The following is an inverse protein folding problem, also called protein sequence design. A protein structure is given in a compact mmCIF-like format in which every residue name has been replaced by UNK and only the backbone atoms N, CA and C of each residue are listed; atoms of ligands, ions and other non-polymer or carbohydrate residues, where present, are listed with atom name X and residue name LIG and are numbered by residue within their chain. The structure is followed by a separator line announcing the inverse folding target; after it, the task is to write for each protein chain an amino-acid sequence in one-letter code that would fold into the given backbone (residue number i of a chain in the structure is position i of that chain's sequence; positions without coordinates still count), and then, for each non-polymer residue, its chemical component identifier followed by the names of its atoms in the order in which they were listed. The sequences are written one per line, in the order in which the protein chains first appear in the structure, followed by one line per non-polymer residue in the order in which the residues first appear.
data_IF_706939514196
#
_entry.id   IF_706939514196
#
_cell.length_a   1.000
_cell.length_b   1.000
_cell.length_c   1.000
_cell.angle_alpha   90.00
_cell.angle_beta   90.00
_cell.angle_gamma   90.00
#
_symmetry.space_group_name_H-M   'P 1'
#
loop_
_entity.id
_entity.type
_entity.pdbx_description
1 polymer ?
#
# COMPACT_ATOMS: atom_id res chain seq x y z
N UNK A 1 -12.36 27.44 13.02
CA UNK A 1 -12.52 26.44 12.38
C UNK A 1 -12.94 26.06 10.82
N UNK A 2 -11.94 26.19 9.98
CA UNK A 2 -12.20 26.43 8.31
C UNK A 2 -12.72 25.31 7.50
N UNK A 3 -14.03 26.17 7.09
CA UNK A 3 -15.09 25.44 6.40
C UNK A 3 -14.40 24.82 5.34
N UNK A 4 -13.72 25.31 4.52
CA UNK A 4 -12.85 24.89 3.25
C UNK A 4 -12.38 23.50 3.54
N UNK A 5 -11.15 23.23 4.69
CA UNK A 5 -10.86 22.87 5.20
C UNK A 5 -11.09 21.14 5.32
N UNK A 6 -12.56 21.27 6.55
CA UNK A 6 -13.33 20.57 6.52
C UNK A 6 -13.47 19.84 5.38
N UNK A 7 -14.34 20.39 4.46
CA UNK A 7 -15.42 19.94 3.09
C UNK A 7 -13.74 19.27 2.62
N UNK A 8 -12.99 19.95 2.03
CA UNK A 8 -11.38 18.90 1.50
C UNK A 8 -11.37 17.65 2.07
N UNK A 9 -10.98 17.20 3.61
CA UNK A 9 -10.37 16.89 4.26
C UNK A 9 -11.81 15.22 4.32
N UNK A 10 -12.86 16.00 4.23
CA UNK A 10 -14.16 14.52 4.27
C UNK A 10 -14.06 14.42 2.60
N UNK A 11 -14.04 15.03 1.63
CA UNK A 11 -13.75 14.17 0.41
C UNK A 11 -12.54 13.77 0.12
N UNK A 12 -11.80 13.44 0.85
CA UNK A 12 -10.38 13.07 0.42
C UNK A 12 -10.51 11.46 0.97
N UNK A 13 -11.40 11.96 2.63
CA UNK A 13 -12.00 10.53 3.53
C UNK A 13 -12.57 9.12 2.84
N UNK A 14 -13.83 10.39 2.00
CA UNK A 14 -14.61 9.37 1.06
C UNK A 14 -14.09 9.06 -0.44
N UNK A 15 -12.94 9.68 -0.79
CA UNK A 15 -12.07 9.08 -1.30
C UNK A 15 -11.08 7.82 -1.49
N UNK A 16 -11.22 7.48 -0.02
CA UNK A 16 -10.46 6.60 0.96
C UNK A 16 -8.51 7.00 0.57
N UNK A 17 -8.43 8.65 0.21
CA UNK A 17 -6.97 8.60 0.18
C UNK A 17 -6.63 9.04 1.35
N UNK A 18 -5.52 8.97 1.82
CA UNK A 18 -3.95 9.23 3.29
C UNK A 18 -3.48 10.74 2.35
N UNK A 19 -3.13 11.31 3.35
CA UNK A 19 -2.44 12.30 3.11
C UNK A 19 -1.12 12.27 2.07
N UNK A 20 -0.36 11.00 1.97
CA UNK A 20 0.61 10.28 1.07
C UNK A 20 0.08 10.27 -0.18
N UNK A 21 -1.26 9.46 -0.35
CA UNK A 21 -1.89 9.31 -1.42
C UNK A 21 -1.63 10.99 -2.04
N UNK A 22 -2.84 11.42 -1.41
CA UNK A 22 -2.90 12.72 -2.16
C UNK A 22 -1.83 13.75 -2.32
N UNK A 23 -0.40 13.49 -1.60
CA UNK A 23 0.88 13.90 -2.19
C UNK A 23 1.12 13.38 -3.45
N UNK A 24 0.94 12.27 -3.49
CA UNK A 24 1.87 11.43 -4.35
C UNK A 24 1.16 12.20 -5.70
N UNK A 25 -0.66 12.04 -5.71
CA UNK A 25 -1.16 12.83 -7.15
C UNK A 25 -1.38 14.20 -7.29
N UNK A 26 -0.95 14.99 -6.28
CA UNK A 26 -0.89 16.47 -6.27
C UNK A 26 0.34 16.97 -6.50
N UNK A 27 1.99 16.04 -5.70
CA UNK A 27 2.79 16.83 -5.67
C UNK A 27 3.02 18.13 -4.84
N UNK A 28 2.00 18.03 -3.98
CA UNK A 28 1.95 18.93 -2.88
C UNK A 28 2.55 18.08 -1.52
N UNK A 29 3.48 18.51 -1.06
CA UNK A 29 3.89 18.53 -0.24
C UNK A 29 3.39 18.07 1.46
N UNK A 30 3.02 17.06 2.01
CA UNK A 30 2.29 16.41 2.82
C UNK A 30 1.51 17.57 3.87
N UNK A 31 2.88 18.45 4.26
CA UNK A 31 3.09 19.69 5.22
C UNK A 31 1.96 20.56 4.65
N UNK A 32 1.58 20.83 3.70
CA UNK A 32 1.03 22.09 3.11
C UNK A 32 -0.36 21.57 3.06
N UNK A 33 -0.48 20.02 2.73
CA UNK A 33 -2.28 19.27 2.77
C UNK A 33 -2.36 19.40 3.71
N UNK A 34 -2.01 19.41 4.59
CA UNK A 34 -2.33 19.42 6.08
C UNK A 34 -2.73 20.63 6.72
N UNK A 35 -1.80 21.92 6.32
CA UNK A 35 -2.24 23.05 6.69
C UNK A 35 -3.30 23.45 5.98
N UNK A 36 -3.93 23.47 4.99
CA UNK A 36 -5.16 23.65 4.11
C UNK A 36 -6.27 22.41 4.83
N UNK A 37 -6.06 21.45 5.40
CA UNK A 37 -7.26 20.62 5.71
C UNK A 37 -7.42 21.46 7.36
N UNK A 38 -6.55 22.02 7.93
CA UNK A 38 -6.32 22.91 9.33
C UNK A 38 -6.77 24.64 8.94
N UNK A 39 -6.78 24.53 7.65
CA UNK A 39 -7.30 26.37 7.13
C UNK A 39 -6.13 27.40 8.07
N UNK A 40 -5.05 26.88 8.01
CA UNK A 40 -3.44 27.20 8.48
C UNK A 40 -2.99 28.23 6.80
N UNK A 41 -3.48 28.52 6.11
CA UNK A 41 -3.21 28.92 4.77
C UNK A 41 -1.84 30.29 4.99
N UNK A 42 -1.36 30.47 6.36
CA UNK A 42 -0.29 31.26 6.33
C UNK A 42 0.88 30.29 6.15
N UNK A 43 0.79 28.95 6.60
CA UNK A 43 1.84 27.97 6.50
C UNK A 43 2.16 27.70 5.04
N UNK A 44 1.50 28.15 4.00
CA UNK A 44 2.14 27.97 2.74
C UNK A 44 3.01 28.63 2.17
N UNK A 45 3.54 28.55 1.20
CA UNK A 45 4.63 29.43 0.47
C UNK A 45 4.46 30.32 -0.22
N UNK A 46 3.31 31.47 0.53
CA UNK A 46 3.28 32.09 -0.17
C UNK A 46 1.82 32.19 -0.25
N UNK A 47 0.61 33.56 -0.20
CA UNK A 47 -0.78 33.38 -0.72
C UNK A 47 -0.62 33.10 -1.97
N UNK A 48 -0.36 33.52 -3.27
CA UNK A 48 -0.20 33.03 -4.37
C UNK A 48 -0.55 31.66 -4.83
N UNK A 49 -0.01 30.44 -3.85
CA UNK A 49 -0.10 29.34 -3.59
C UNK A 49 -1.51 28.23 -3.55
N UNK A 50 -1.92 29.36 -2.75
CA UNK A 50 -2.76 28.91 -1.94
C UNK A 50 -4.25 28.62 -2.55
N UNK A 51 -4.73 29.22 -3.47
CA UNK A 51 -5.61 28.43 -4.76
C UNK A 51 -5.50 27.95 -5.47
N UNK A 52 -3.98 27.52 -5.69
CA UNK A 52 -3.82 26.74 -6.78
C UNK A 52 -3.23 25.25 -5.77
N UNK A 53 -3.19 26.11 -4.82
CA UNK A 53 -3.21 24.24 -4.12
C UNK A 53 -4.73 23.32 -3.46
N UNK A 54 -5.46 24.31 -3.32
CA UNK A 54 -6.62 24.62 -2.90
C UNK A 54 -7.55 23.97 -4.27
N UNK A 55 -6.90 24.30 -5.41
CA UNK A 55 -7.81 23.22 -6.32
C UNK A 55 -7.07 22.15 -7.08
N UNK A 56 -6.09 22.37 -7.11
CA UNK A 56 -5.16 21.10 -6.92
C UNK A 56 -5.80 19.63 -6.02
N UNK A 57 -5.64 20.01 -4.69
CA UNK A 57 -6.65 19.35 -3.84
C UNK A 57 -8.41 18.66 -4.23
N UNK A 58 -8.77 19.82 -4.55
CA UNK A 58 -9.99 19.83 -5.15
C UNK A 58 -10.40 19.18 -6.26
N UNK A 59 -9.74 19.17 -7.16
CA UNK A 59 -9.51 18.36 -8.58
C UNK A 59 -9.14 16.76 -8.11
N UNK A 60 -8.11 16.53 -7.08
CA UNK A 60 -8.03 15.30 -6.77
C UNK A 60 -9.02 14.24 -6.21
N UNK A 61 -9.56 15.11 -5.27
CA UNK A 61 -10.38 14.27 -4.74
C UNK A 61 -12.39 14.35 -5.24
N UNK A 62 -12.14 14.96 -6.49
CA UNK A 62 -13.65 15.12 -7.25
C UNK A 62 -14.77 15.77 -6.86
N UNK A 63 -13.79 17.09 -6.63
CA UNK A 63 -14.87 18.43 -5.79
C UNK A 63 -14.42 19.29 -6.76
N UNK A 64 -15.44 20.22 -7.41
CA UNK A 64 -15.21 21.36 -8.41
C UNK A 64 -14.53 22.31 -7.62
N UNK A 65 -13.60 22.60 -8.38
CA UNK A 65 -12.56 23.09 -8.06
C UNK A 65 -13.14 24.84 -7.74
N UNK A 66 -13.45 25.39 -9.33
CA UNK A 66 -14.01 26.17 -9.14
C UNK A 66 -15.03 26.97 -8.88
N UNK A 67 -16.30 26.02 -7.80
CA UNK A 67 -17.27 25.99 -7.20
C UNK A 67 -16.55 26.24 -5.44
N UNK A 68 -16.09 25.81 -5.64
CA UNK A 68 -15.34 25.23 -4.18
C UNK A 68 -14.66 27.00 -4.02
N UNK A 69 -13.70 27.65 -4.94
CA UNK A 69 -13.16 28.81 -4.74
C UNK A 69 -13.96 30.19 -4.70
N UNK A 70 -15.21 29.71 -5.64
CA UNK A 70 -16.13 30.81 -5.21
C UNK A 70 -16.78 31.04 -4.07
N UNK A 71 -17.32 29.81 -3.68
CA UNK A 71 -18.29 29.75 -2.22
C UNK A 71 -17.25 30.02 -0.94
N UNK A 72 -15.88 30.12 -0.60
CA UNK A 72 -15.06 30.11 0.07
C UNK A 72 -14.14 31.05 -0.09
N UNK A 73 -14.29 31.88 -1.08
CA UNK A 73 -13.71 33.44 -2.08
C UNK A 73 -13.13 34.18 -0.56
N UNK A 74 -13.99 34.53 0.39
CA UNK A 74 -13.59 35.46 1.55
C UNK A 74 -12.67 35.24 2.71
N UNK A 75 -12.72 33.57 2.41
CA UNK A 75 -11.60 32.83 3.35
C UNK A 75 -10.20 32.56 2.76
N UNK A 76 -10.11 31.99 1.56
CA UNK A 76 -8.96 32.27 0.73
C UNK A 76 -8.42 33.81 0.40
N UNK A 77 -7.07 33.78 0.65
CA UNK A 77 -6.10 34.89 0.49
C UNK A 77 -6.35 34.79 -0.63
N UNK A 78 -6.52 36.37 -1.27
CA UNK A 78 -6.69 37.28 -2.47
C UNK A 78 -5.47 37.64 -3.35
N UNK A 79 -4.86 36.51 -4.20
CA UNK A 79 -3.52 37.13 -4.59
C UNK A 79 -3.88 37.20 -6.02
N UNK A 80 -4.97 37.57 -6.30
CA UNK A 80 -4.87 38.37 -7.95
C UNK A 80 -3.24 39.55 -8.34
N UNK A 81 -3.04 39.45 -9.09
CA UNK A 81 -1.86 40.12 -9.33
C UNK A 81 -2.50 41.44 -9.31
N UNK A 82 -2.50 42.78 -8.64
CA UNK A 82 -2.89 43.97 -9.12
C UNK A 82 -2.50 44.47 -10.46
N UNK A 83 -2.89 44.47 -11.31
CA UNK A 83 -2.33 45.17 -12.34
C UNK A 83 -2.07 46.76 -12.41
N UNK A 84 -1.30 46.80 -11.58
CA UNK A 84 -0.97 48.15 -10.83
C UNK A 84 -0.08 48.72 -12.09
N UNK A 85 -0.29 49.26 -12.86
CA UNK A 85 0.55 50.32 -13.80
C UNK A 85 2.32 50.02 -14.30
N UNK A 86 2.54 49.54 -15.74
CA UNK A 86 3.65 50.18 -16.12
C UNK A 86 4.55 50.32 -15.27
N UNK A 87 6.08 49.75 -16.18
CA UNK A 87 7.29 49.55 -15.35
C UNK A 87 7.99 50.88 -14.98
N UNK A 88 8.66 50.79 -13.84
CA UNK A 88 9.85 51.41 -13.75
C UNK A 88 11.24 50.19 -13.47
N UNK A 89 12.03 50.35 -14.35
CA UNK A 89 13.35 49.63 -14.90
C UNK A 89 14.17 49.76 -13.54
N UNK A 90 14.65 48.32 -12.86
CA UNK A 90 15.65 48.38 -12.18
C UNK A 90 16.48 47.10 -12.54
N UNK A 91 17.44 47.57 -13.14
CA UNK A 91 18.76 46.37 -13.95
C UNK A 91 19.17 45.83 -12.61
N UNK A 92 19.19 44.07 -12.57
CA UNK A 92 19.88 43.35 -11.64
C UNK A 92 20.03 42.12 -12.88
N UNK A 93 21.35 42.11 -13.40
CA UNK A 93 22.13 40.54 -13.73
C UNK A 93 21.69 39.57 -14.47
N UNK A 94 21.62 39.63 -15.72
CA UNK A 94 21.63 38.17 -16.11
C UNK A 94 22.42 37.25 -15.53
N UNK A 95 21.62 36.22 -14.65
CA UNK A 95 22.07 34.76 -15.15
C UNK A 95 21.84 34.02 -16.51
N UNK A 96 22.62 34.00 -16.73
CA UNK A 96 22.81 33.16 -18.18
C UNK A 96 22.42 31.82 -17.63
N UNK A 97 21.10 31.37 -17.76
CA UNK A 97 21.21 29.68 -17.52
C UNK A 97 20.44 29.35 -19.01
N UNK A 98 21.47 28.98 -20.02
CA UNK A 98 20.91 27.91 -21.08
C UNK A 98 19.52 27.14 -20.55
N UNK A 99 18.43 27.96 -21.00
CA UNK A 99 16.95 27.09 -21.36
C UNK A 99 17.29 26.98 -22.67
N UNK A 100 16.97 25.23 -22.79
CA UNK A 100 17.25 25.08 -24.10
C UNK A 100 15.82 24.94 -24.62
N UNK A 101 15.82 26.29 -25.27
CA UNK A 101 14.43 26.97 -26.44
C UNK A 101 14.25 26.10 -27.59
N UNK A 102 14.23 24.15 -27.01
CA UNK A 102 14.27 22.92 -28.20
C UNK A 102 12.57 22.61 -27.84
N UNK A 103 11.73 22.93 -26.73
CA UNK A 103 10.49 22.59 -26.23
C UNK A 103 9.30 23.65 -26.43
N UNK A 104 9.46 25.52 -26.53
CA UNK A 104 8.39 26.47 -26.99
C UNK A 104 7.60 25.92 -28.16
N UNK A 105 7.97 25.15 -29.02
CA UNK A 105 7.07 24.38 -30.00
C UNK A 105 6.19 23.13 -29.99
N UNK A 106 6.80 22.23 -29.03
CA UNK A 106 6.39 20.87 -28.99
C UNK A 106 4.83 20.71 -27.90
N UNK A 107 4.21 21.69 -27.52
CA UNK A 107 2.61 21.62 -27.16
C UNK A 107 1.57 20.83 -27.85
N UNK A 108 1.42 20.84 -29.07
CA UNK A 108 0.76 20.10 -29.97
C UNK A 108 1.13 18.97 -30.45
N UNK A 109 2.57 18.93 -30.68
CA UNK A 109 3.15 16.87 -30.93
C UNK A 109 2.93 16.16 -29.78
N UNK A 110 3.15 17.08 -28.70
CA UNK A 110 3.40 15.52 -27.39
C UNK A 110 2.39 14.59 -27.97
N UNK A 111 1.07 15.05 -27.75
CA UNK A 111 0.49 13.57 -27.80
C UNK A 111 0.84 12.75 -28.84
N UNK A 112 1.20 12.86 -30.12
CA UNK A 112 1.52 11.95 -31.25
C UNK A 112 2.24 11.72 -31.07
N UNK A 113 4.00 11.77 -30.15
CA UNK A 113 5.06 11.55 -29.92
C UNK A 113 4.80 10.28 -28.98
N UNK A 114 4.61 10.56 -27.96
CA UNK A 114 3.69 9.63 -27.02
C UNK A 114 3.06 8.41 -27.37
N UNK A 115 2.02 8.34 -28.87
CA UNK A 115 1.51 7.22 -28.99
C UNK A 115 2.62 6.74 -30.35
N UNK A 116 3.37 7.35 -31.01
CA UNK A 116 4.41 6.97 -31.17
C UNK A 116 5.57 6.12 -30.71
N UNK A 117 5.90 6.87 -29.97
CA UNK A 117 6.72 5.71 -28.41
C UNK A 117 6.01 4.81 -27.82
N UNK A 118 5.15 4.55 -27.72
CA UNK A 118 4.04 3.60 -26.93
C UNK A 118 3.94 2.51 -27.99
N UNK A 119 3.96 2.63 -29.58
CA UNK A 119 3.88 1.92 -30.66
C UNK A 119 5.24 1.35 -30.76
N UNK A 120 6.19 2.07 -30.45
CA UNK A 120 7.47 1.02 -30.25
C UNK A 120 7.84 0.47 -29.21
N UNK A 121 7.57 1.00 -28.81
CA UNK A 121 7.48 0.37 -27.20
C UNK A 121 7.18 -1.11 -27.14
N UNK A 122 5.65 -1.30 -27.55
CA UNK A 122 5.20 -2.59 -28.16
C UNK A 122 5.77 -2.89 -28.95
N UNK A 123 6.28 -2.57 -29.98
CA UNK A 123 7.05 -3.37 -30.79
C UNK A 123 8.48 -4.34 -30.14
N UNK A 124 8.98 -3.14 -29.24
CA UNK A 124 10.13 -3.70 -28.24
C UNK A 124 9.61 -4.72 -27.64
N UNK A 125 8.71 -4.80 -27.37
CA UNK A 125 8.08 -5.98 -25.99
C UNK A 125 8.12 -7.18 -27.09
N UNK A 126 7.00 -7.10 -28.19
CA UNK A 126 6.60 -8.23 -28.98
C UNK A 126 7.94 -8.88 -29.52
N UNK A 127 8.55 -8.14 -29.96
CA UNK A 127 10.49 -8.27 -30.49
C UNK A 127 11.33 -9.19 -29.27
N UNK A 128 11.06 -8.43 -28.36
CA UNK A 128 11.97 -9.06 -27.12
C UNK A 128 11.14 -10.46 -26.55
N UNK A 129 10.24 -10.46 -26.38
CA UNK A 129 9.29 -11.98 -26.20
C UNK A 129 9.20 -12.58 -27.23
N UNK A 130 9.66 -12.54 -28.17
CA UNK A 130 9.93 -13.59 -28.99
C UNK A 130 11.06 -13.83 -29.01
N UNK A 131 12.60 -13.20 -29.18
CA UNK A 131 13.97 -13.38 -28.76
C UNK A 131 13.31 -14.45 -27.70
N UNK A 132 13.03 -14.14 -26.53
CA UNK A 132 13.20 -14.81 -25.48
C UNK A 132 12.48 -16.15 -24.75
N UNK A 133 11.33 -16.26 -25.49
CA UNK A 133 10.86 -17.58 -25.59
C UNK A 133 11.41 -18.67 -26.80
N UNK A 134 11.97 -18.21 -27.60
CA UNK A 134 13.38 -19.10 -27.92
C UNK A 134 14.72 -19.77 -27.48
N UNK A 135 14.18 -19.36 -26.48
CA UNK A 135 15.52 -19.67 -24.97
C UNK A 135 14.99 -20.51 -24.20
N UNK A 136 13.95 -20.77 -24.20
CA UNK A 136 12.79 -22.22 -23.29
C UNK A 136 12.74 -23.22 -23.98
N UNK A 137 13.70 -23.46 -24.72
CA UNK A 137 14.01 -25.25 -24.77
C UNK A 137 15.01 -25.83 -23.99
N UNK A 138 14.80 -25.89 -22.85
CA UNK A 138 15.55 -26.85 -21.94
C UNK A 138 14.83 -28.15 -21.36
N UNK A 139 14.86 -29.28 -22.10
CA UNK A 139 14.95 -30.44 -21.83
C UNK A 139 14.56 -30.97 -20.95
N UNK A 140 13.11 -32.03 -21.10
CA UNK A 140 12.81 -33.10 -19.67
C UNK A 140 13.82 -34.00 -19.83
N UNK A 141 14.65 -34.19 -18.74
CA UNK A 141 15.34 -34.86 -18.41
C UNK A 141 14.03 -36.41 -17.74
N UNK A 142 14.02 -37.77 -18.76
CA UNK A 142 13.21 -38.47 -18.42
C UNK A 142 14.15 -39.39 -17.11
N UNK A 143 13.24 -39.37 -15.61
CA UNK A 143 14.08 -40.45 -14.88
C UNK A 143 13.90 -41.89 -15.17
N UNK A 144 14.66 -42.41 -15.38
CA UNK A 144 14.64 -43.61 -15.73
C UNK A 144 14.38 -44.95 -14.73
N UNK A 145 13.00 -45.53 -15.24
CA UNK A 145 12.67 -46.47 -13.72
C UNK A 145 12.95 -47.24 -12.79
N UNK A 146 11.87 -47.19 -11.66
CA UNK A 146 11.66 -48.33 -10.93
C UNK A 146 10.11 -48.09 -10.44
N UNK A 147 9.70 -49.35 -10.86
CA UNK A 147 8.58 -50.33 -10.12
C UNK A 147 7.44 -50.15 -10.10
N UNK A 148 6.37 -50.75 -11.12
CA UNK A 148 5.55 -51.55 -11.04
C UNK A 148 4.16 -51.36 -9.88
N UNK A 149 3.24 -50.77 -10.46
CA UNK A 149 1.85 -51.61 -9.76
C UNK A 149 1.69 -53.06 -9.62
N UNK A 150 1.45 -53.36 -8.20
CA UNK A 150 0.55 -54.34 -8.80
C UNK A 150 -0.80 -54.30 -6.79
N UNK A 151 -2.03 -53.96 -7.77
CA UNK A 151 -3.04 -54.24 -7.10
C UNK A 151 -3.50 -55.98 -6.23
N UNK A 152 -3.37 -55.91 -5.15
CA UNK A 152 -3.96 -56.92 -4.74
C UNK A 152 -4.55 -57.34 -3.70
N UNK A 153 -6.31 -57.51 -3.42
CA UNK A 153 -7.05 -57.61 -2.15
C UNK A 153 -7.22 -58.56 -1.43
N UNK A 154 -7.83 -58.45 0.03
CA UNK A 154 -8.29 -58.98 1.00
C UNK A 154 -7.62 -59.81 1.69
N UNK A 155 -7.36 -59.45 3.05
CA UNK A 155 -8.58 -60.63 4.34
C UNK A 155 -7.99 -60.26 5.41
N UNK A 156 -8.90 -59.85 6.23
CA UNK A 156 -8.92 -59.63 7.43
C UNK A 156 -8.27 -61.30 8.75
N UNK A 157 -7.71 -60.60 9.53
CA UNK A 157 -7.82 -61.38 10.73
C UNK A 157 -7.07 -60.49 12.04
N UNK A 158 -7.75 -59.85 12.98
CA UNK A 158 -8.13 -59.44 14.28
C UNK A 158 -6.84 -60.13 15.11
N UNK A 159 -5.92 -59.71 15.73
CA UNK A 159 -5.92 -59.92 17.29
C UNK A 159 -5.58 -58.49 18.37
N UNK A 160 -5.95 -57.69 19.32
CA UNK A 160 -6.52 -57.52 20.57
C UNK A 160 -5.16 -58.05 21.33
N UNK A 161 -4.24 -56.79 21.74
CA UNK A 161 -3.55 -56.91 22.38
C UNK A 161 -3.32 -55.43 22.85
N UNK A 162 -3.40 -55.56 24.22
CA UNK A 162 -3.44 -53.45 24.81
C UNK A 162 -1.72 -53.99 25.60
N UNK A 163 -1.36 -52.86 25.15
CA UNK A 163 -0.23 -51.65 25.97
C UNK A 163 -1.08 -50.42 26.09
N UNK A 164 -0.97 -50.24 27.50
CA UNK A 164 -0.94 -48.72 28.11
C UNK A 164 0.30 -48.26 27.43
N UNK A 165 0.52 -47.29 27.00
CA UNK A 165 1.86 -46.27 27.09
C UNK A 165 1.28 -44.97 26.39
N UNK A 166 1.04 -43.85 27.36
CA UNK A 166 1.64 -42.51 27.03
C UNK A 166 1.19 -42.00 26.13
N UNK A 167 0.28 -40.79 25.93
CA UNK A 167 0.37 -39.65 25.90
C UNK A 167 1.39 -38.88 25.51
N UNK A 168 1.54 -38.82 24.21
CA UNK A 168 3.13 -38.19 23.50
C UNK A 168 1.92 -36.78 22.92
N UNK A 169 1.16 -36.00 23.70
CA UNK A 169 1.04 -34.68 23.59
C UNK A 169 2.30 -34.12 23.01
N UNK A 170 3.05 -34.16 22.10
CA UNK A 170 3.57 -32.84 21.54
C UNK A 170 3.34 -31.63 21.73
N UNK A 171 3.81 -31.27 23.29
CA UNK A 171 2.86 -29.86 23.29
C UNK A 171 3.89 -28.92 21.92
N UNK A 172 3.03 -28.49 21.25
CA UNK A 172 3.34 -27.51 20.33
C UNK A 172 3.69 -26.50 20.83
N UNK A 173 4.97 -25.93 21.36
CA UNK A 173 5.88 -24.82 21.68
C UNK A 173 5.86 -23.72 20.29
N UNK A 174 4.72 -23.44 19.69
CA UNK A 174 4.52 -23.35 19.15
C UNK A 174 3.30 -21.09 19.62
N UNK A 175 3.80 -20.48 19.40
CA UNK A 175 3.53 -18.93 19.97
C UNK A 175 1.48 -19.08 19.67
N UNK A 176 1.20 -18.48 20.47
CA UNK A 176 -0.14 -18.57 21.34
C UNK A 176 -0.86 -16.93 21.10
N UNK A 177 -1.77 -16.93 20.13
CA UNK A 177 -1.82 -15.15 19.68
C UNK A 177 -3.09 -15.64 20.44
N UNK A 178 -3.68 -14.02 20.87
CA UNK A 178 -5.16 -14.12 21.63
C UNK A 178 -5.56 -12.24 21.53
N UNK A 179 -6.62 -11.79 20.87
CA UNK A 179 -7.20 -10.75 20.98
C UNK A 179 -7.16 -10.24 22.26
N UNK A 180 -6.68 -8.98 21.80
CA UNK A 180 -7.14 -7.98 23.40
C UNK A 180 -8.57 -7.58 23.14
N UNK A 181 -8.85 -6.62 24.42
CA UNK A 181 -10.62 -5.86 24.93
C UNK A 181 -10.54 -4.57 23.58
N UNK A 182 -9.15 -4.32 23.00
CA UNK A 182 -9.26 -3.31 22.20
C UNK A 182 -8.87 -4.32 20.88
N UNK A 183 -9.59 -3.98 19.73
CA UNK A 183 -10.06 -4.18 18.53
C UNK A 183 -9.24 -4.10 17.75
N UNK A 184 -8.44 -4.76 17.52
CA UNK A 184 -7.23 -5.28 16.55
C UNK A 184 -6.05 -5.11 16.88
N UNK A 185 -5.97 -5.29 18.45
CA UNK A 185 -4.40 -5.67 19.09
C UNK A 185 -4.72 -7.37 19.15
N UNK A 186 -3.85 -7.36 19.51
CA UNK A 186 -3.46 -9.00 19.75
C UNK A 186 -2.08 -8.97 20.64
N UNK A 187 -2.11 -10.19 21.62
CA UNK A 187 -1.20 -10.62 22.83
C UNK A 187 -0.69 -11.73 22.13
N UNK A 188 0.48 -11.78 21.81
CA UNK A 188 1.53 -13.44 21.44
C UNK A 188 2.40 -13.29 22.25
N UNK A 189 2.18 -15.00 23.08
CA UNK A 189 2.77 -15.39 23.75
C UNK A 189 3.64 -16.66 23.32
N UNK A 190 4.34 -17.10 24.30
CA UNK A 190 5.54 -18.34 23.77
C UNK A 190 6.31 -18.64 23.12
N UNK A 191 6.91 -16.94 22.74
CA UNK A 191 7.60 -16.97 21.04
C UNK A 191 9.11 -18.00 21.10
N UNK A 192 8.73 -18.65 20.10
CA UNK A 192 10.28 -19.43 19.88
C UNK A 192 11.50 -18.78 19.64
N UNK A 193 12.82 -19.12 20.24
CA UNK A 193 14.04 -18.08 20.47
C UNK A 193 14.43 -18.13 18.73
N UNK A 194 14.12 -18.64 17.69
CA UNK A 194 14.59 -18.41 16.32
C UNK A 194 13.66 -17.37 15.56
N UNK A 195 12.32 -16.87 16.15
CA UNK A 195 11.87 -15.63 15.73
C UNK A 195 10.74 -16.13 15.63
N UNK A 196 9.24 -15.57 15.22
CA UNK A 196 8.15 -15.49 14.53
C UNK A 196 7.79 -15.59 13.87
N UNK A 197 7.46 -17.07 13.63
CA UNK A 197 6.71 -17.01 11.26
C UNK A 197 5.51 -16.44 11.15
N UNK A 198 5.39 -15.42 10.58
CA UNK A 198 3.99 -14.55 10.11
C UNK A 198 3.93 -14.89 8.73
N UNK A 199 2.75 -15.08 8.21
CA UNK A 199 2.42 -15.46 7.12
C UNK A 199 0.86 -15.13 6.80
N UNK A 200 1.44 -13.52 6.05
CA UNK A 200 0.32 -12.77 5.51
C UNK A 200 -0.57 -13.56 3.85
N UNK A 201 -1.86 -13.55 3.68
CA UNK A 201 -2.48 -13.88 2.12
C UNK A 201 -3.92 -13.18 2.26
N UNK A 202 -3.78 -12.87 0.65
CA UNK A 202 -4.87 -12.45 -0.08
C UNK A 202 -6.07 -13.51 0.09
N UNK A 203 -7.21 -13.55 0.47
CA UNK A 203 -8.28 -13.88 0.31
C UNK A 203 -9.55 -13.28 -0.57
N UNK A 204 -10.18 -14.19 -1.44
CA UNK A 204 -11.08 -13.46 -1.89
C UNK A 204 -11.21 -11.84 -2.73
N UNK A 205 -10.15 -12.17 -2.81
CA UNK A 205 -9.93 -10.46 -3.56
C UNK A 205 -8.70 -10.33 -3.18
N UNK A 206 -7.78 -8.85 -3.29
CA UNK A 206 -6.65 -7.78 -3.36
C UNK A 206 -6.78 -7.17 -1.94
N UNK A 207 -5.68 -7.42 -1.26
CA UNK A 207 -5.47 -6.84 -0.26
C UNK A 207 -4.22 -6.28 -0.33
N UNK A 208 -3.80 -4.74 0.28
CA UNK A 208 -2.78 -3.75 0.32
C UNK A 208 -2.42 -4.06 1.39
N UNK A 209 -1.07 -4.62 2.27
CA UNK A 209 -0.51 -5.09 3.16
C UNK A 209 0.45 -4.66 3.25
N UNK A 210 0.81 -3.68 4.69
CA UNK A 210 2.33 -2.97 5.18
C UNK A 210 2.78 -3.73 6.12
N UNK A 211 3.50 -3.99 6.37
CA UNK A 211 4.37 -4.70 7.43
C UNK A 211 5.22 -4.06 8.28
N UNK A 212 5.24 -4.03 9.60
CA UNK A 212 6.05 -3.17 10.31
C UNK A 212 6.58 -3.73 11.62
N UNK A 213 7.91 -3.56 12.05
CA UNK A 213 8.16 -3.95 13.25
C UNK A 213 8.60 -2.60 13.93
N UNK A 214 7.72 -2.84 14.74
CA UNK A 214 7.85 -1.20 15.53
C UNK A 214 7.71 -0.19 14.47
N UNK A 215 8.45 0.77 14.56
CA UNK A 215 8.21 1.88 13.86
C UNK A 215 8.62 1.90 11.88
N UNK A 216 9.30 0.38 12.38
CA UNK A 216 10.29 0.20 10.80
C UNK A 216 9.02 -0.61 9.97
N UNK A 217 8.93 -0.09 8.73
CA UNK A 217 8.14 -0.91 8.14
C UNK A 217 9.32 -1.81 6.87
N UNK A 218 9.24 -2.98 7.09
CA UNK A 218 9.58 -3.70 6.41
C UNK A 218 9.65 -4.22 5.40
N UNK A 219 8.55 -4.45 4.66
CA UNK A 219 8.08 -4.33 2.95
C UNK A 219 6.27 -3.85 3.53
N UNK A 220 6.23 -3.38 2.11
CA UNK A 220 4.74 -3.63 1.90
C UNK A 220 4.03 -4.13 0.54
N UNK A 221 2.72 -4.65 0.24
CA UNK A 221 2.35 -5.04 -1.08
C UNK A 221 1.15 -5.24 -1.18
N UNK A 222 0.78 -5.32 -2.47
CA UNK A 222 -1.05 -5.70 -2.41
C UNK A 222 -0.54 -6.88 -3.11
N UNK A 223 -1.32 -8.19 -2.15
CA UNK A 223 -1.46 -9.26 -2.55
C UNK A 223 -2.84 -9.55 -2.87
N UNK A 224 -3.15 -10.43 -3.66
CA UNK A 224 -4.11 -11.27 -4.86
C UNK A 224 -4.37 -12.08 -3.78
N UNK A 225 -5.59 -13.12 -4.50
CA UNK A 225 -6.24 -13.72 -3.82
C UNK A 225 -5.56 -15.05 -4.35
N UNK A 226 -4.99 -15.86 -3.21
CA UNK A 226 -4.30 -17.02 -3.18
C UNK A 226 -2.84 -16.33 -2.95
N UNK A 227 -2.35 -15.23 -3.23
CA UNK A 227 -0.86 -14.58 -3.13
C UNK A 227 -0.45 -14.79 -1.44
N UNK A 228 0.20 -15.28 -1.26
CA UNK A 228 1.09 -15.10 0.51
C UNK A 228 2.50 -14.55 0.58
N UNK A 229 2.82 -13.71 1.47
CA UNK A 229 3.95 -13.14 1.71
C UNK A 229 4.44 -13.61 3.51
N UNK A 230 5.53 -14.13 3.49
CA UNK A 230 5.88 -15.11 5.08
C UNK A 230 6.95 -14.06 5.10
N UNK A 231 7.47 -14.32 6.24
CA UNK A 231 8.12 -12.86 7.16
C UNK A 231 8.59 -13.37 8.73
N UNK A 232 9.60 -13.53 8.65
CA UNK A 232 10.76 -13.62 10.26
C UNK A 232 10.51 -12.68 11.34
N UNK A 233 9.81 -12.89 12.34
CA UNK A 233 10.01 -11.03 13.28
C UNK A 233 10.97 -12.27 13.91
N UNK A 234 12.21 -11.05 14.41
CA UNK A 234 13.18 -11.71 15.28
C UNK A 234 12.31 -11.74 16.48
N UNK A 235 13.21 -12.37 17.68
CA UNK A 235 12.59 -12.86 18.92
C UNK A 235 13.27 -11.56 19.62
N UNK A 236 13.88 -10.46 19.92
CA UNK A 236 13.98 -9.45 20.35
C UNK A 236 12.76 -8.11 20.01
N UNK A 237 12.21 -8.32 19.12
CA UNK A 237 11.29 -7.60 18.93
C UNK A 237 10.03 -7.44 19.89
N UNK A 238 9.53 -6.59 20.32
CA UNK A 238 8.50 -6.54 21.20
C UNK A 238 6.91 -6.08 20.45
N UNK A 239 7.25 -5.33 19.67
CA UNK A 239 5.79 -5.65 18.63
C UNK A 239 5.75 -4.96 17.42
N UNK A 240 5.19 -5.60 16.60
CA UNK A 240 4.58 -5.51 15.03
C UNK A 240 3.43 -5.42 14.58
N UNK A 241 3.51 -4.69 13.55
CA UNK A 241 1.96 -3.85 13.17
C UNK A 241 1.55 -4.73 11.82
N UNK A 242 0.95 -5.07 11.61
CA UNK A 242 -0.05 -5.50 10.26
C UNK A 242 -1.18 -4.47 9.79
N UNK A 243 -1.12 -3.60 8.75
CA UNK A 243 -1.93 -2.33 8.13
C UNK A 243 -2.25 -3.36 6.79
N UNK A 244 -4.07 -3.27 6.69
CA UNK A 244 -4.50 -3.75 6.08
C UNK A 244 -5.45 -3.34 5.17
N UNK A 245 -4.90 -2.66 4.17
CA UNK A 245 -6.38 -1.81 3.25
C UNK A 245 -7.88 -2.72 2.89
N UNK A 246 -7.80 -3.94 3.15
CA UNK A 246 -8.92 -4.93 3.25
C UNK A 246 -8.94 -5.80 4.40
N UNK A 247 -9.05 -5.82 5.45
CA UNK A 247 -9.49 -7.06 6.34
C UNK A 247 -10.08 -8.08 6.18
N UNK A 248 -11.71 -7.80 5.43
CA UNK A 248 -12.23 -8.93 5.22
C UNK A 248 -11.54 -9.85 3.76
N UNK A 249 -10.80 -9.52 2.98
CA UNK A 249 -9.88 -9.70 2.13
C UNK A 249 -8.27 -11.03 3.00
N UNK A 250 -8.25 -10.29 4.39
CA UNK A 250 -6.91 -10.66 4.38
C UNK A 250 -6.93 -11.96 5.57
N UNK A 251 -5.71 -12.85 5.53
CA UNK A 251 -5.72 -13.66 6.50
C UNK A 251 -4.08 -13.54 6.67
N UNK A 252 -4.24 -14.03 8.27
CA UNK A 252 -2.78 -14.19 8.68
C UNK A 252 -2.63 -15.35 9.77
N UNK A 253 -1.53 -15.94 9.15
CA UNK A 253 -0.84 -16.92 10.17
C UNK A 253 0.36 -16.76 11.06
N UNK A 254 0.34 -17.18 12.14
CA UNK A 254 1.54 -16.85 13.36
C UNK A 254 1.60 -18.10 13.82
N UNK A 255 3.29 -18.65 12.98
CA UNK A 255 3.61 -20.12 13.12
C UNK A 255 2.75 -21.17 13.16
N UNK A 256 1.89 -20.90 11.71
CA UNK A 256 0.92 -21.82 11.01
C UNK A 256 -0.36 -21.84 11.90
N UNK A 257 -0.33 -20.82 12.83
CA UNK A 257 -2.04 -20.66 13.57
C UNK A 257 -2.47 -19.62 13.30
N UNK A 258 -3.90 -20.21 12.63
CA UNK A 258 -5.09 -18.79 12.23
C UNK A 258 -4.91 -18.20 12.82
N UNK A 259 -4.43 -16.28 12.97
CA UNK A 259 -5.44 -15.37 13.76
C UNK A 259 -6.75 -15.56 13.57
N UNK A 260 -7.49 -14.86 14.14
CA UNK A 260 -8.93 -14.49 14.43
C UNK A 260 -8.92 -12.86 14.14
N UNK A 261 -9.44 -12.67 13.11
CA UNK A 261 -9.77 -11.04 12.49
C UNK A 261 -11.38 -11.05 12.85
N UNK A 262 -12.58 -11.61 12.76
CA UNK A 262 -13.21 -11.44 12.65
C UNK A 262 -14.13 -10.29 13.50
N UNK A 263 -13.38 -9.56 14.73
CA UNK A 263 -14.02 -8.44 15.26
C UNK A 263 -13.46 -7.39 14.69
N UNK A 264 -11.91 -7.12 13.69
CA UNK A 264 -11.84 -6.37 13.31
C UNK A 264 -12.45 -6.30 12.16
N UNK A 265 -13.00 -7.67 11.36
CA UNK A 265 -13.77 -6.85 9.98
C UNK A 265 -15.37 -6.04 10.07
N UNK A 266 -15.17 -5.28 9.72
CA UNK A 266 -16.09 -4.16 9.38
C UNK A 266 -16.55 -4.47 7.84
N UNK A 267 -18.17 -3.51 7.89
CA UNK A 267 -18.29 -3.27 6.77
C UNK A 267 -18.14 -2.57 5.88
N UNK A 268 -17.40 -1.56 5.90
CA UNK A 268 -16.37 -0.43 5.47
C UNK A 268 -14.90 -0.96 4.93
N UNK A 269 -14.71 -0.87 3.75
CA UNK A 269 -13.15 -0.85 3.49
C UNK A 269 -12.42 0.32 3.50
N UNK A 270 -12.11 -0.01 4.82
CA UNK A 270 -11.32 0.93 5.45
C UNK A 270 -10.08 0.72 5.86
N UNK A 271 -8.43 1.09 5.77
CA UNK A 271 -7.18 0.78 6.76
C UNK A 271 -7.19 0.40 7.31
N UNK A 272 -7.22 -0.82 8.09
CA UNK A 272 -7.13 -1.02 9.49
C UNK A 272 -5.27 -1.72 10.08
N UNK A 273 -4.79 -0.72 10.90
CA UNK A 273 -4.14 -1.49 11.32
C UNK A 273 -4.24 -2.65 12.61
N UNK A 274 -3.67 -3.59 12.55
CA UNK A 274 -3.61 -5.06 13.50
C UNK A 274 -2.05 -4.82 14.01
N UNK A 275 -2.17 -4.58 15.65
CA UNK A 275 -0.73 -4.70 16.40
C UNK A 275 -0.90 -5.98 17.38
N UNK A 276 0.42 -6.23 17.01
CA UNK A 276 0.45 -7.58 17.82
C UNK A 276 1.97 -7.18 18.61
N UNK A 277 1.20 -7.49 20.12
CA UNK A 277 2.29 -6.86 21.47
C UNK A 277 2.76 -8.58 21.44
N UNK A 278 4.09 -8.78 21.78
CA UNK A 278 4.90 -10.00 22.03
C UNK A 278 5.39 -9.70 23.57
N UNK A 279 4.66 -10.76 24.32
CA UNK A 279 5.16 -11.22 25.31
C UNK A 279 6.12 -12.41 25.57
N UNK A 280 6.94 -11.61 26.16
CA UNK A 280 8.54 -12.77 26.96
C UNK A 280 8.00 -13.11 28.06
#
# INVERSE_FOLDING_TARGET
MDEIGQKLRNARIKKGYTIDDLQQITKIQKRYLIAIEEGQFDHLPGDFYVRAFIKQYSDAVGISSDELLEEYKAEIPNSQPTQESAPEETKTRTIKEESNSFFSNLGNYIPQIVVGIVILVIIGVIAFGMVHRNQSASSVTIPKDNTTQTTKKSATKTKKAAKKTTKKTTEATGATVKESDTTGTYTVTNVPSDGLKVEVAGKGGQAWIQFSEGDNTTWQQALASGEKKSTTVPSDTTTFTVQTGNVNNTTITIDGKAVDLSKSQSGDTIVKTLTFNIEK
#
